data_IF_416595609456
#
_entry.id   IF_416595609456
#
_cell.length_a   1.000
_cell.length_b   1.000
_cell.length_c   1.000
_cell.angle_alpha   90.00
_cell.angle_beta   90.00
_cell.angle_gamma   90.00
#
_symmetry.space_group_name_H-M   'P 1'
#
loop_
_entity.id
_entity.type
_entity.pdbx_description
1 polymer ?
#
# COMPACT_ATOMS: atom_id res chain seq x y z
N UNK A 1 19.29 -0.08 -6.37
CA UNK A 1 18.53 -1.47 -6.61
C UNK A 1 18.46 -1.31 -7.76
N UNK A 2 18.06 -2.80 -8.51
CA UNK A 2 18.13 -3.13 -10.21
C UNK A 2 16.47 -3.41 -10.47
N UNK A 3 15.91 -2.47 -10.52
CA UNK A 3 14.19 -2.65 -10.94
C UNK A 3 13.92 -3.94 -11.57
N UNK A 4 14.57 -4.33 -12.48
CA UNK A 4 14.77 -6.04 -13.06
C UNK A 4 14.34 -7.02 -12.38
N UNK A 5 14.75 -7.07 -10.96
CA UNK A 5 14.51 -7.96 -10.06
C UNK A 5 12.87 -8.38 -9.91
N UNK A 6 12.27 -7.02 -10.17
CA UNK A 6 10.84 -7.71 -9.43
C UNK A 6 9.87 -7.37 -10.71
N UNK A 7 10.80 -7.63 -12.10
CA UNK A 7 9.91 -8.85 -13.22
C UNK A 7 9.69 -10.03 -12.52
N UNK A 8 10.22 -10.26 -12.40
CA UNK A 8 10.02 -11.80 -12.06
C UNK A 8 9.11 -12.06 -10.63
N UNK A 9 8.84 -10.93 -9.96
CA UNK A 9 8.08 -10.74 -8.42
C UNK A 9 6.64 -10.66 -9.35
N UNK A 10 5.44 -11.53 -8.32
CA UNK A 10 4.04 -11.47 -9.03
C UNK A 10 3.34 -10.03 -8.20
N UNK A 11 2.41 -9.65 -9.23
CA UNK A 11 1.49 -8.44 -8.76
C UNK A 11 1.28 -8.72 -7.35
N UNK A 12 1.10 -9.43 -6.11
CA UNK A 12 0.83 -9.76 -5.18
C UNK A 12 2.22 -9.33 -4.17
N UNK A 13 2.99 -9.40 -4.65
CA UNK A 13 4.41 -9.48 -4.06
C UNK A 13 4.97 -8.09 -4.39
N UNK A 14 4.46 -7.48 -5.48
CA UNK A 14 4.81 -6.21 -5.97
C UNK A 14 4.19 -4.85 -4.89
N UNK A 15 3.26 -5.43 -4.78
CA UNK A 15 1.86 -4.28 -3.47
C UNK A 15 2.51 -4.58 -1.93
N UNK A 16 2.89 -5.75 -1.64
CA UNK A 16 3.78 -5.88 -0.40
C UNK A 16 4.99 -5.24 -0.24
N UNK A 17 5.45 -5.20 -1.20
CA UNK A 17 7.08 -4.53 -1.34
C UNK A 17 6.52 -3.13 -0.99
N UNK A 18 5.69 -2.49 -1.73
CA UNK A 18 5.15 -1.22 -1.55
C UNK A 18 4.46 -0.49 -0.33
N UNK A 19 4.27 -1.58 -0.07
CA UNK A 19 3.18 -1.80 1.35
C UNK A 19 4.67 -2.02 2.69
N UNK A 20 5.92 -2.42 2.18
CA UNK A 20 6.89 -2.55 3.57
C UNK A 20 7.67 -0.48 3.26
N UNK A 21 7.55 -0.60 2.09
CA UNK A 21 8.08 1.13 1.78
C UNK A 21 7.32 2.32 2.88
N UNK A 22 5.97 1.86 2.46
CA UNK A 22 5.64 2.70 3.44
C UNK A 22 6.01 2.99 4.80
N UNK A 23 5.94 1.14 5.86
CA UNK A 23 6.84 0.75 6.47
C UNK A 23 8.06 1.59 7.06
N UNK A 24 8.56 1.63 6.51
CA UNK A 24 10.56 2.02 6.04
C UNK A 24 9.97 3.31 6.53
N UNK A 25 9.19 4.21 5.59
CA UNK A 25 8.93 5.98 5.79
C UNK A 25 8.43 6.00 7.31
N UNK A 26 7.62 5.60 7.79
CA UNK A 26 6.95 5.99 8.85
C UNK A 26 7.81 5.39 10.00
N UNK A 27 8.78 4.62 10.04
CA UNK A 27 10.02 4.41 11.02
C UNK A 27 11.08 5.60 10.96
N UNK A 28 11.10 5.73 9.51
CA UNK A 28 12.39 6.23 9.68
C UNK A 28 11.97 8.28 9.74
N UNK A 29 10.91 8.30 9.61
CA UNK A 29 9.92 9.44 10.40
C UNK A 29 9.86 9.43 11.55
N UNK A 30 10.12 8.37 12.12
CA UNK A 30 10.00 8.18 13.64
C UNK A 30 8.36 8.77 14.43
N UNK A 31 7.36 8.33 13.78
CA UNK A 31 6.23 7.99 13.83
C UNK A 31 5.87 7.35 14.96
N UNK A 32 4.54 7.11 15.37
CA UNK A 32 4.01 6.66 16.98
C UNK A 32 3.38 5.64 16.03
N UNK A 33 4.35 4.39 15.69
CA UNK A 33 4.25 2.88 15.22
C UNK A 33 2.43 2.57 15.44
N UNK A 34 2.24 2.57 16.84
CA UNK A 34 0.76 2.01 17.08
C UNK A 34 -0.19 2.98 16.84
N UNK A 35 0.21 3.66 16.22
CA UNK A 35 -0.90 4.65 15.89
C UNK A 35 -1.22 4.07 13.93
N UNK A 36 -0.58 4.06 13.50
CA UNK A 36 -0.15 3.39 12.36
C UNK A 36 -0.92 1.99 11.70
N UNK A 37 -0.76 1.33 12.98
CA UNK A 37 -1.19 -0.32 12.95
C UNK A 37 -2.87 -0.54 12.50
N UNK A 38 -3.91 0.30 12.16
CA UNK A 38 -4.97 0.25 11.71
C UNK A 38 -4.81 0.46 10.26
N UNK A 39 -3.63 1.41 9.67
CA UNK A 39 -4.23 1.65 8.15
C UNK A 39 -2.91 0.99 7.47
N UNK A 40 -1.65 0.26 8.28
CA UNK A 40 -0.89 -0.96 8.02
C UNK A 40 -2.02 -2.04 8.03
N UNK A 41 -2.58 -2.48 8.70
CA UNK A 41 -3.35 -3.80 8.48
C UNK A 41 -4.04 -3.81 7.02
N UNK A 42 -4.95 -2.43 7.29
CA UNK A 42 -5.95 -2.37 5.71
C UNK A 42 -5.05 -2.97 4.53
N UNK A 43 -3.54 -1.95 4.90
CA UNK A 43 -2.98 -2.16 2.97
C UNK A 43 -2.45 -3.47 2.84
N UNK A 44 -1.95 -4.71 3.98
CA UNK A 44 -1.54 -5.69 4.39
C UNK A 44 -2.83 -6.84 4.14
N UNK A 45 -3.97 -6.36 4.26
CA UNK A 45 -4.92 -7.19 3.72
C UNK A 45 -4.97 -7.31 2.29
N UNK A 46 -4.41 -6.30 1.50
CA UNK A 46 -4.28 -6.83 -0.07
C UNK A 46 -3.38 -8.41 -0.33
N UNK A 47 -3.14 -8.83 0.50
CA UNK A 47 -1.75 -10.10 0.14
C UNK A 47 -2.96 -11.26 0.50
N UNK A 48 -3.61 -11.03 0.91
CA UNK A 48 -5.03 -12.14 1.28
C UNK A 48 -6.38 -11.99 0.78
N UNK A 49 -6.92 -10.75 -0.18
CA UNK A 49 -8.15 -10.33 -0.57
C UNK A 49 -8.31 -11.90 -1.52
N UNK A 50 -9.72 -11.69 -1.57
CA UNK A 50 -10.41 -12.43 -2.40
C UNK A 50 -11.18 -11.51 -3.30
N UNK A 51 -11.96 -10.09 -3.29
CA UNK A 51 -12.30 -9.36 -3.94
C UNK A 51 -11.24 -7.85 -3.55
N UNK A 52 -10.93 -7.58 -5.14
CA UNK A 52 -9.88 -6.56 -4.68
C UNK A 52 -10.97 -5.01 -4.60
N UNK A 53 -12.52 -5.21 -5.52
CA UNK A 53 -13.53 -4.27 -5.30
C UNK A 53 -13.20 -3.79 -3.24
N UNK A 54 -13.65 -5.16 -2.37
CA UNK A 54 -13.37 -4.94 -0.76
C UNK A 54 -12.50 -4.08 -0.24
N UNK A 55 -11.24 -4.47 -1.07
CA UNK A 55 -10.22 -3.55 -0.27
C UNK A 55 -9.73 -2.27 -0.90
N UNK A 56 -9.77 -1.95 -2.45
CA UNK A 56 -10.24 -0.59 -3.08
C UNK A 56 -11.22 -0.03 -2.47
N UNK A 57 -12.51 -0.44 -1.97
CA UNK A 57 -13.01 0.71 -1.42
C UNK A 57 -12.88 1.15 -0.13
N UNK A 58 -12.19 0.34 0.59
CA UNK A 58 -11.52 0.57 2.46
C UNK A 58 -10.78 1.33 2.04
N UNK A 59 -9.46 1.14 1.40
CA UNK A 59 -8.32 1.92 0.92
C UNK A 59 -8.70 3.48 0.51
N UNK A 60 -8.96 3.57 -0.43
CA UNK A 60 -9.89 5.00 -0.73
C UNK A 60 -10.06 5.70 0.19
N UNK A 61 -11.22 5.20 1.38
CA UNK A 61 -11.48 6.17 2.03
C UNK A 61 -10.52 6.40 2.77
N UNK A 62 -9.06 5.75 3.02
CA UNK A 62 -7.87 5.84 4.36
C UNK A 62 -7.40 6.92 3.55
N UNK A 63 -6.90 7.11 2.34
CA UNK A 63 -6.25 8.12 1.98
C UNK A 63 -6.86 9.68 2.41
N UNK A 64 -5.52 10.40 2.82
CA UNK A 64 -5.39 11.52 3.82
C UNK A 64 -5.99 12.36 2.30
N UNK A 65 -5.86 12.16 1.73
CA UNK A 65 -6.51 13.61 0.54
C UNK A 65 -8.07 13.59 0.27
N UNK A 66 -8.41 12.18 0.39
CA UNK A 66 -9.82 11.78 0.42
C UNK A 66 -10.63 11.80 1.77
N UNK A 67 -9.97 11.75 2.73
CA UNK A 67 -10.84 12.05 3.91
C UNK A 67 -10.56 13.97 4.42
N UNK A 68 -9.30 14.08 3.86
CA UNK A 68 -9.44 15.98 4.49
C UNK A 68 -10.07 16.48 3.66
N UNK A 69 -10.56 16.04 2.56
CA UNK A 69 -11.77 16.84 1.92
C UNK A 69 -12.84 17.15 2.59
N UNK A 70 -13.14 16.32 3.26
CA UNK A 70 -14.21 16.78 4.58
C UNK A 70 -14.04 16.78 5.87
N UNK A 71 -14.82 17.90 6.48
CA UNK A 71 -14.64 18.29 7.84
C UNK A 71 -15.44 17.40 8.78
N UNK A 72 -16.60 16.97 8.56
CA UNK A 72 -16.71 16.14 9.44
C UNK A 72 -17.51 14.88 8.58
N UNK A 73 -17.94 13.56 9.53
CA UNK A 73 -17.94 12.94 9.09
C UNK A 73 -19.32 13.30 8.20
N UNK A 74 -20.26 13.41 8.73
CA UNK A 74 -21.81 13.65 7.91
C UNK A 74 -21.39 14.93 6.88
N UNK A 75 -20.35 14.99 6.13
CA UNK A 75 -20.38 15.63 4.87
C UNK A 75 -20.40 14.59 3.93
N UNK A 76 -20.21 13.43 4.12
CA UNK A 76 -19.91 12.23 2.93
C UNK A 76 -20.65 10.89 3.61
N UNK A 77 -21.21 10.24 2.79
CA UNK A 77 -21.28 8.90 2.84
C UNK A 77 -20.14 7.68 3.07
N UNK A 78 -19.33 8.39 4.04
CA UNK A 78 -18.53 7.07 4.21
C UNK A 78 -18.75 5.25 3.73
N UNK A 79 -18.71 4.52 3.05
CA UNK A 79 -19.52 3.20 3.39
C UNK A 79 -18.41 2.30 4.00
N UNK A 80 -17.27 2.14 4.09
CA UNK A 80 -16.31 1.44 4.97
C UNK A 80 -15.69 1.95 6.22
N UNK A 81 -16.06 3.35 6.55
CA UNK A 81 -15.48 4.09 7.68
C UNK A 81 -16.37 4.26 8.70
N UNK A 82 -16.33 3.53 9.64
CA UNK A 82 -17.33 4.46 11.14
C UNK A 82 -17.03 5.67 10.97
N UNK A 83 -17.67 6.61 12.21
CA UNK A 83 -17.30 7.78 12.48
C UNK A 83 -16.04 7.89 13.48
N UNK A 84 -16.23 6.69 14.40
CA UNK A 84 -15.26 6.99 15.34
C UNK A 84 -13.53 6.87 14.66
N UNK A 85 -13.54 5.97 13.47
CA UNK A 85 -12.43 5.79 12.83
C UNK A 85 -11.80 7.04 11.81
N UNK A 86 -12.68 7.56 11.21
CA UNK A 86 -13.05 9.18 10.42
C UNK A 86 -12.47 9.80 11.85
N UNK A 87 -12.82 9.81 12.89
CA UNK A 87 -12.35 11.19 13.90
C UNK A 87 -10.95 10.86 14.39
N UNK A 88 -10.74 9.39 14.18
CA UNK A 88 -8.99 8.95 14.47
C UNK A 88 -8.21 9.29 13.28
N UNK A 89 -8.54 9.17 11.77
CA UNK A 89 -7.85 8.36 11.30
C UNK A 89 -7.67 10.66 10.86
N UNK A 90 -8.96 11.20 10.68
CA UNK A 90 -8.70 12.95 11.02
C UNK A 90 -7.43 13.42 11.48
N UNK A 91 -7.40 13.29 12.94
CA UNK A 91 -6.76 13.53 13.59
C UNK A 91 -5.14 12.89 13.67
N UNK A 92 -4.89 11.87 12.88
CA UNK A 92 -4.00 11.06 12.88
C UNK A 92 -3.06 12.34 11.61
N UNK A 93 -3.85 12.09 10.75
CA UNK A 93 -3.46 12.98 9.72
C UNK A 93 -3.42 14.88 9.53
N UNK A 94 -3.85 15.19 11.03
CA UNK A 94 -3.34 16.75 11.10
C UNK A 94 -2.31 17.07 11.11
N UNK A 95 -1.14 16.46 11.80
CA UNK A 95 0.27 16.61 11.91
C UNK A 95 1.46 15.50 10.93
N UNK A 96 0.61 15.07 9.68
CA UNK A 96 1.49 13.95 8.89
C UNK A 96 2.37 14.65 7.90
N UNK A 97 3.20 14.19 7.63
CA UNK A 97 4.22 14.52 6.25
C UNK A 97 3.72 13.83 5.34
N UNK A 98 3.88 15.22 3.90
CA UNK A 98 3.03 14.75 2.94
C UNK A 98 3.54 13.65 2.25
N UNK A 99 4.87 13.23 2.80
CA UNK A 99 5.14 12.14 1.57
C UNK A 99 4.46 10.58 2.67
N UNK A 100 3.50 10.74 3.29
CA UNK A 100 2.47 9.36 4.08
C UNK A 100 1.79 9.62 3.02
N UNK A 101 1.23 11.14 2.79
CA UNK A 101 -0.17 11.00 1.92
C UNK A 101 0.27 11.04 0.56
N UNK A 102 1.59 10.71 -0.60
CA UNK A 102 1.81 10.28 -1.58
C UNK A 102 2.32 9.30 -1.51
N UNK A 103 2.54 8.55 -0.87
CA UNK A 103 3.27 6.84 -0.78
C UNK A 103 1.73 5.78 -0.43
N UNK A 104 1.18 6.63 0.18
CA UNK A 104 -0.32 5.75 0.21
C UNK A 104 -1.44 6.12 -0.73
N UNK A 105 -1.47 7.15 -1.80
CA UNK A 105 -2.05 6.92 -2.69
C UNK A 105 -1.23 6.27 -4.31
N UNK A 106 0.09 6.30 -3.55
CA UNK A 106 0.62 5.45 -4.77
C UNK A 106 1.11 4.23 -4.30
N UNK A 107 0.60 3.98 -3.57
CA UNK A 107 0.21 2.14 -2.91
C UNK A 107 -1.80 1.14 -3.38
N UNK A 108 -2.25 2.83 -3.44
CA UNK A 108 -3.61 2.28 -3.24
C UNK A 108 -3.41 2.36 -5.09
N UNK A 109 -3.05 3.16 -5.91
CA UNK A 109 -2.86 3.06 -7.54
C UNK A 109 -2.03 1.92 -7.90
N UNK A 110 -0.87 1.75 -7.41
CA UNK A 110 -0.53 0.23 -7.50
C UNK A 110 -1.55 -0.98 -7.79
N UNK A 111 -2.22 -0.93 -6.11
CA UNK A 111 -2.96 -2.06 -6.06
C UNK A 111 -3.98 -1.89 -6.87
N UNK A 112 -4.93 -0.94 -7.75
CA UNK A 112 -5.57 -0.97 -8.47
C UNK A 112 -5.09 -0.97 -9.78
N UNK A 113 -3.93 -1.17 -9.96
CA UNK A 113 -3.37 -0.83 -11.67
C UNK A 113 -3.47 -1.64 -12.55
N UNK A 114 -4.19 -3.29 -12.14
CA UNK A 114 -4.26 -4.31 -12.99
C UNK A 114 -5.60 -5.16 -12.16
N UNK A 115 -6.74 -3.97 -11.45
CA UNK A 115 -8.05 -4.76 -11.46
C UNK A 115 -8.81 -5.05 -13.08
N UNK A 116 -8.93 -6.63 -12.62
CA UNK A 116 -9.98 -7.25 -13.63
C UNK A 116 -9.27 -7.38 -14.70
N UNK A 117 -7.84 -7.50 -14.66
CA UNK A 117 -7.06 -7.73 -16.09
C UNK A 117 -5.91 -8.93 -16.16
N UNK A 118 -5.77 -9.64 -16.79
CA UNK A 118 -4.91 -10.40 -17.05
C UNK A 118 -3.31 -9.82 -17.03
N UNK A 119 -2.18 -10.18 -16.37
CA UNK A 119 -1.08 -9.47 -16.68
C UNK A 119 0.04 -10.27 -17.52
N UNK A 120 -0.09 -9.29 -18.48
CA UNK A 120 0.35 -9.45 -19.88
C UNK A 120 2.19 -9.68 -19.87
N UNK A 121 2.69 -10.10 -20.48
CA UNK A 121 4.02 -10.47 -20.07
C UNK A 121 4.61 -10.19 -18.48
N UNK A 122 5.44 -8.87 -18.26
CA UNK A 122 5.66 -8.90 -16.85
C UNK A 122 5.02 -8.27 -16.17
N UNK A 123 3.93 -7.61 -16.16
CA UNK A 123 2.87 -6.78 -15.43
C UNK A 123 3.66 -4.95 -15.88
N UNK A 124 3.59 -4.50 -16.71
CA UNK A 124 4.39 -3.17 -17.60
C UNK A 124 4.01 -2.28 -16.49
N UNK A 125 2.56 -2.11 -16.40
CA UNK A 125 2.16 -0.96 -15.57
C UNK A 125 2.34 -1.02 -14.37
N UNK A 126 2.04 -2.22 -13.41
CA UNK A 126 2.65 -2.16 -11.84
C UNK A 126 4.15 -2.27 -11.40
N UNK A 127 4.67 -2.74 -12.42
CA UNK A 127 6.01 -2.15 -12.11
C UNK A 127 6.55 -0.76 -12.22
N UNK A 128 5.96 -0.14 -13.08
CA UNK A 128 6.19 1.40 -13.50
C UNK A 128 5.48 2.29 -12.01
N UNK A 129 4.04 1.71 -11.46
CA UNK A 129 3.81 1.88 -10.38
C UNK A 129 4.69 1.82 -9.30
N UNK A 130 5.36 0.58 -9.22
CA UNK A 130 6.28 0.09 -8.14
C UNK A 130 7.68 1.15 -8.00
N UNK A 131 7.92 1.38 -9.59
CA UNK A 131 9.16 2.06 -10.02
C UNK A 131 8.83 3.43 -8.86
N UNK A 132 7.36 4.51 -8.92
CA UNK A 132 7.14 5.55 -8.80
C UNK A 132 7.41 5.52 -6.98
N UNK A 133 7.36 4.21 -6.63
CA UNK A 133 7.62 4.32 -5.51
C UNK A 133 8.85 3.98 -4.83
N UNK A 134 9.87 3.25 -5.46
CA UNK A 134 10.90 3.28 -5.08
C UNK A 134 11.52 4.43 -4.94
N UNK A 135 11.54 5.50 -6.36
CA UNK A 135 11.87 6.45 -6.59
C UNK A 135 12.12 7.52 -5.82
N UNK A 136 10.66 7.86 -5.42
CA UNK A 136 10.60 8.69 -4.28
C UNK A 136 10.79 8.26 -3.17
N UNK A 137 11.15 6.93 -2.60
CA UNK A 137 11.96 6.55 -1.41
C UNK A 137 13.31 6.86 -1.14
N UNK A 138 13.80 7.04 -2.95
CA UNK A 138 15.40 7.09 -2.65
C UNK A 138 15.56 8.45 -2.53
N UNK A 139 14.57 9.53 -3.82
CA UNK A 139 14.78 10.69 -3.54
C UNK A 139 14.62 11.78 -2.22
N UNK A 140 13.46 10.66 -1.48
CA UNK A 140 13.25 11.62 -0.13
C UNK A 140 14.40 10.89 0.90
N UNK A 141 15.26 10.07 0.56
CA UNK A 141 16.30 9.45 1.29
C UNK A 141 15.63 8.59 2.68
N UNK A 142 14.71 7.95 2.06
CA UNK A 142 13.87 6.67 3.15
C UNK A 142 14.50 5.45 2.97
N UNK A 143 14.80 4.53 3.80
CA UNK A 143 15.53 3.26 3.74
C UNK A 143 14.68 2.20 2.65
N UNK A 144 15.17 2.00 1.92
CA UNK A 144 14.23 0.80 0.67
C UNK A 144 14.13 -0.38 1.72
N UNK A 145 12.87 -1.18 1.65
CA UNK A 145 13.06 -2.59 2.23
C UNK A 145 14.10 -3.29 1.79
N UNK A 146 13.84 -4.67 2.51
CA UNK A 146 14.81 -5.76 2.44
C UNK A 146 14.27 -6.65 1.53
N UNK A 147 14.56 -7.46 -0.44
CA UNK A 147 13.61 -7.59 -0.92
C UNK A 147 13.57 -8.85 -1.07
N UNK A 148 14.61 -9.69 -0.06
CA UNK A 148 14.62 -10.92 -0.40
C UNK A 148 14.02 -11.74 0.23
N UNK A 149 12.36 -11.11 1.31
CA UNK A 149 11.39 -11.83 1.43
C UNK A 149 10.63 -12.12 0.07
N UNK A 150 10.38 -11.28 -0.86
CA UNK A 150 9.61 -10.98 -1.69
C UNK A 150 10.03 -11.43 -3.14
N UNK A 151 11.44 -12.52 -2.88
CA UNK A 151 11.76 -12.56 -4.13
C UNK A 151 11.06 -14.16 -4.36
N UNK A 152 10.27 -14.74 -3.33
CA UNK A 152 10.03 -16.18 -3.06
C UNK A 152 8.44 -15.82 -4.15
N UNK A 153 8.03 -14.76 -4.30
CA UNK A 153 6.63 -14.15 -4.93
C UNK A 153 6.62 -14.55 -6.36
N UNK A 154 6.72 -15.75 -7.12
CA UNK A 154 6.81 -15.20 -8.39
C UNK A 154 5.69 -15.22 -9.33
N UNK A 155 5.70 -14.11 -10.38
CA UNK A 155 5.34 -13.17 -11.54
C UNK A 155 4.19 -14.94 -12.18
N UNK A 156 4.76 -15.92 -12.33
CA UNK A 156 4.32 -17.36 -12.69
C UNK A 156 3.07 -18.06 -12.14
N UNK A 157 3.17 -17.42 -11.16
CA UNK A 157 1.90 -17.67 -9.83
C UNK A 157 0.50 -16.98 -10.38
N UNK A 158 -0.70 -17.95 -10.53
CA UNK A 158 -1.78 -17.47 -10.34
C UNK A 158 -1.68 -16.32 -11.83
N UNK A 159 -1.31 -16.70 -12.82
CA UNK A 159 -1.57 -15.89 -14.09
C UNK A 159 -0.81 -14.27 -14.02
N UNK A 160 0.32 -14.36 -12.99
CA UNK A 160 1.29 -12.78 -12.81
C UNK A 160 0.75 -12.24 -11.59
N UNK A 161 -0.82 -12.73 -10.79
CA UNK A 161 -1.40 -12.01 -9.62
C UNK A 161 -0.56 -12.68 -8.47
N UNK A 162 0.14 -13.76 -8.44
CA UNK A 162 0.70 -14.07 -7.62
C UNK A 162 0.00 -15.22 -6.50
N UNK A 163 0.14 -16.02 -5.71
CA UNK A 163 -0.91 -17.12 -4.97
C UNK A 163 -1.13 -15.99 -3.59
N UNK A 164 -2.52 -16.05 -2.93
CA UNK A 164 -2.92 -15.74 -1.91
C UNK A 164 -1.55 -15.74 -0.68
N UNK A 165 -1.21 -14.76 0.07
CA UNK A 165 -0.47 -15.12 1.41
C UNK A 165 -0.73 -14.40 2.63
N UNK A 166 -0.51 -14.31 3.51
CA UNK A 166 -0.62 -14.08 4.99
C UNK A 166 0.72 -12.72 4.95
N UNK A 167 0.15 -11.49 5.12
CA UNK A 167 1.27 -10.65 4.37
C UNK A 167 1.86 -10.01 5.74
N UNK A 168 0.99 -10.11 6.72
CA UNK A 168 1.31 -9.69 8.34
C UNK A 168 2.93 -10.44 8.90
N UNK A 169 3.18 -11.50 8.45
CA UNK A 169 4.42 -11.90 8.84
C UNK A 169 5.98 -11.51 8.08
N UNK A 170 5.20 -10.25 7.01
CA UNK A 170 6.47 -9.36 6.44
C UNK A 170 6.15 -8.07 6.79
N UNK A 171 5.58 -7.85 8.06
CA UNK A 171 5.10 -6.21 8.46
C UNK A 171 6.30 -6.37 9.35
N UNK A 172 6.80 -4.17 9.30
CA UNK A 172 7.73 -4.40 10.72
C UNK A 172 7.08 -3.26 11.68
N UNK A 173 5.93 -3.30 11.55
CA UNK A 173 4.80 -3.01 12.24
C UNK A 173 3.72 -3.69 13.30
N UNK A 174 3.45 -4.55 12.42
CA UNK A 174 2.34 -5.69 13.32
C UNK A 174 3.01 -6.87 13.93
#
# INVERSE_FOLDING_TARGET
MKLDVFKNISFRGRVAYGISCFESALIALKYNLDEWKFIVNYLWEFTSIQYLDEWSDTVVELIPENLLEFKTFEEEEFERLSKDEFIYLYNLYQTNDGSIDILLRAIYELGISRAYTVIEGYGESSLKSLEKIIDFMIENKFPLPNIDPFLGFSIEENSGWGNKFDGISLSNIL
#
